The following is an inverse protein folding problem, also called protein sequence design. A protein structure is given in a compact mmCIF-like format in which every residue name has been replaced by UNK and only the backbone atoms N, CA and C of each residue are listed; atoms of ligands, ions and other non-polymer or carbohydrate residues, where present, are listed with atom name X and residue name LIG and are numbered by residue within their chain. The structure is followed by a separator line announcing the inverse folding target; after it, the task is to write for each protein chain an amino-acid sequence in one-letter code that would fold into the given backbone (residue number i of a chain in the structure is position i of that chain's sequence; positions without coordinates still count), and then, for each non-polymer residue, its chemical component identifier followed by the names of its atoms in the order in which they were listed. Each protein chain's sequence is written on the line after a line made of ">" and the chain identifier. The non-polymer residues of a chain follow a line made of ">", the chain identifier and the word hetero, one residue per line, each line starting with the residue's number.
data_IF_361314003755
#
_entry.id   IF_361314003755
#
_cell.length_a   1.000
_cell.length_b   1.000
_cell.length_c   1.000
_cell.angle_alpha   90.00
_cell.angle_beta   90.00
_cell.angle_gamma   90.00
#
_symmetry.space_group_name_H-M   'P 1'
#
loop_
_entity.id
_entity.type
_entity.pdbx_description
1 polymer ?
#
# COMPACT_ATOMS: atom_id res chain seq x y z
N UNK A 1 -8.84 -11.05 -25.88
CA UNK A 1 -9.39 -9.51 -25.92
C UNK A 1 -8.85 -10.00 -27.57
N UNK A 2 -8.95 -9.63 -29.03
CA UNK A 2 -8.93 -9.42 -30.12
C UNK A 2 -8.21 -7.80 -29.97
N UNK A 3 -7.61 -7.41 -29.98
CA UNK A 3 -6.72 -6.12 -30.54
C UNK A 3 -7.50 -5.81 -31.75
N UNK A 4 -8.43 -4.76 -31.71
CA UNK A 4 -9.18 -4.14 -32.88
C UNK A 4 -7.69 -3.84 -33.80
N UNK A 5 -8.02 -3.87 -34.83
CA UNK A 5 -6.91 -3.60 -35.90
C UNK A 5 -6.36 -2.74 -36.05
N UNK A 6 -7.10 -1.56 -36.10
CA UNK A 6 -7.16 0.05 -35.70
C UNK A 6 -6.11 0.07 -34.32
N UNK A 7 -6.55 -0.30 -33.02
CA UNK A 7 -5.69 0.07 -32.09
C UNK A 7 -4.12 -0.85 -32.11
N UNK A 8 -4.08 -1.81 -32.95
CA UNK A 8 -2.84 -2.54 -33.46
C UNK A 8 -1.86 -1.67 -34.38
N UNK A 9 -2.02 -0.51 -35.16
CA UNK A 9 -1.56 0.18 -35.84
C UNK A 9 -0.90 0.78 -34.90
N UNK A 10 -1.88 1.69 -34.03
CA UNK A 10 -1.88 2.95 -33.30
C UNK A 10 -0.71 2.23 -32.24
N UNK A 11 -0.74 0.91 -31.59
CA UNK A 11 0.31 0.82 -30.65
C UNK A 11 1.79 0.54 -31.36
N UNK A 12 1.75 -0.02 -32.84
CA UNK A 12 2.66 -0.38 -33.26
C UNK A 12 3.67 0.81 -33.58
N UNK A 13 3.26 2.25 -34.16
CA UNK A 13 3.43 3.48 -34.29
C UNK A 13 4.26 4.33 -33.01
N UNK A 14 3.40 3.95 -31.73
CA UNK A 14 3.80 4.00 -30.54
C UNK A 14 5.24 3.30 -29.64
N UNK A 15 5.20 2.30 -30.26
CA UNK A 15 5.99 1.20 -29.84
C UNK A 15 7.59 1.53 -30.69
N UNK A 16 7.23 1.73 -31.83
CA UNK A 16 8.31 2.17 -32.88
C UNK A 16 9.63 3.57 -32.03
N UNK A 17 8.52 4.49 -31.20
CA UNK A 17 8.69 6.04 -31.61
C UNK A 17 9.17 5.79 -29.95
N UNK A 18 8.61 4.69 -29.14
CA UNK A 18 9.32 4.84 -27.59
C UNK A 18 10.97 4.06 -27.80
N UNK A 19 10.70 3.23 -28.78
CA UNK A 19 12.20 2.58 -28.79
C UNK A 19 13.28 3.91 -28.97
N UNK A 20 12.62 4.45 -29.91
CA UNK A 20 13.89 5.64 -30.79
C UNK A 20 14.19 6.40 -29.33
N UNK A 21 13.12 6.84 -28.20
CA UNK A 21 13.26 7.65 -27.37
C UNK A 21 14.03 6.93 -25.85
N UNK A 22 14.33 5.02 -26.27
CA UNK A 22 15.19 4.47 -25.15
C UNK A 22 16.55 4.49 -25.85
N UNK A 23 16.48 4.48 -27.24
CA UNK A 23 18.43 4.75 -27.98
C UNK A 23 18.65 6.24 -27.31
N UNK A 24 18.24 6.96 -28.20
CA UNK A 24 18.25 8.13 -27.97
C UNK A 24 16.95 9.41 -26.81
N UNK A 25 17.30 9.22 -25.89
CA UNK A 25 16.69 10.12 -25.05
C UNK A 25 16.60 11.92 -25.36
N UNK A 26 16.21 12.09 -26.20
CA UNK A 26 15.48 13.64 -26.71
C UNK A 26 14.09 14.03 -26.37
N UNK A 27 14.39 16.09 -26.33
CA UNK A 27 13.21 15.99 -25.42
C UNK A 27 12.37 16.73 -26.55
N UNK A 28 13.00 16.68 -27.41
CA UNK A 28 12.18 16.95 -28.91
C UNK A 28 11.40 15.89 -29.29
N UNK A 29 11.48 14.82 -29.32
CA UNK A 29 11.38 13.68 -29.96
C UNK A 29 10.10 13.18 -28.49
N UNK A 30 10.28 13.23 -27.25
CA UNK A 30 9.53 13.13 -26.40
C UNK A 30 8.59 14.13 -26.32
N UNK A 31 8.59 15.41 -26.58
CA UNK A 31 7.41 15.90 -27.19
C UNK A 31 6.32 15.81 -27.88
N UNK A 32 7.29 15.71 -29.35
CA UNK A 32 6.73 15.32 -30.38
C UNK A 32 5.61 13.83 -30.04
N UNK A 33 6.50 12.41 -29.33
CA UNK A 33 5.17 11.31 -28.91
C UNK A 33 3.63 12.19 -27.83
N UNK A 34 4.49 13.00 -27.20
CA UNK A 34 3.28 13.44 -26.12
C UNK A 34 2.17 14.34 -26.74
N UNK A 35 2.31 14.55 -28.07
CA UNK A 35 1.44 15.53 -28.84
C UNK A 35 0.99 15.39 -29.96
N UNK A 36 1.21 13.78 -29.93
CA UNK A 36 1.30 12.76 -31.10
C UNK A 36 -0.44 12.25 -30.74
N UNK A 37 -1.32 12.60 -32.51
CA UNK A 37 -2.41 12.19 -32.40
C UNK A 37 -2.88 10.51 -32.16
N UNK A 38 -1.64 10.04 -32.13
CA UNK A 38 -1.85 8.38 -32.04
C UNK A 38 -1.98 8.49 -30.46
N UNK A 39 -1.09 9.01 -29.54
CA UNK A 39 -1.11 8.88 -28.09
C UNK A 39 -2.48 9.28 -27.90
N UNK A 40 -3.09 10.97 -28.20
CA UNK A 40 -3.80 10.81 -28.07
C UNK A 40 -5.17 10.15 -28.26
N UNK A 41 -5.73 9.64 -29.22
CA UNK A 41 -6.47 8.41 -29.59
C UNK A 41 -6.20 7.36 -29.00
N UNK A 42 -5.18 6.72 -28.43
CA UNK A 42 -4.91 5.67 -27.28
C UNK A 42 -5.47 6.39 -26.11
N UNK A 43 -4.97 7.33 -25.72
CA UNK A 43 -5.33 7.70 -24.31
C UNK A 43 -7.46 7.87 -24.08
N UNK A 44 -7.79 8.61 -25.31
CA UNK A 44 -9.31 8.66 -25.68
C UNK A 44 -9.37 7.27 -25.52
N UNK A 45 -8.88 5.90 -25.94
CA UNK A 45 -9.88 4.43 -26.14
C UNK A 45 -9.56 4.29 -25.08
N UNK A 46 -8.47 4.50 -24.21
CA UNK A 46 -8.33 4.09 -22.92
C UNK A 46 -9.21 4.24 -21.61
N UNK A 47 -9.28 5.70 -21.51
CA UNK A 47 -10.37 6.60 -20.60
C UNK A 47 -11.88 6.38 -20.87
N UNK A 48 -12.29 5.65 -22.70
CA UNK A 48 -13.48 4.82 -22.32
C UNK A 48 -13.70 3.61 -21.78
N UNK A 49 -12.64 2.65 -22.48
CA UNK A 49 -12.42 1.68 -21.09
C UNK A 49 -12.54 1.37 -20.19
N UNK A 50 -11.88 2.21 -19.40
CA UNK A 50 -11.36 2.40 -18.14
C UNK A 50 -13.01 2.76 -17.70
N UNK A 51 -13.85 3.88 -18.42
CA UNK A 51 -15.20 4.51 -17.32
C UNK A 51 -15.99 2.85 -17.96
N UNK A 52 -16.21 2.23 -18.79
CA UNK A 52 -16.99 0.82 -18.95
C UNK A 52 -17.14 -0.11 -17.82
N UNK A 53 -15.09 -0.34 -17.88
CA UNK A 53 -14.35 -1.37 -16.68
C UNK A 53 -15.31 -1.20 -14.49
N UNK A 54 -15.39 0.37 -14.91
CA UNK A 54 -15.94 1.07 -13.59
C UNK A 54 -17.28 0.86 -13.47
N UNK A 55 -17.95 0.79 -14.61
CA UNK A 55 -19.62 1.19 -15.01
C UNK A 55 -20.09 -0.54 -14.76
N UNK A 56 -19.12 -1.59 -14.48
CA UNK A 56 -19.33 -3.04 -14.25
C UNK A 56 -19.08 -3.73 -15.65
N UNK A 57 -19.37 -3.27 -17.41
CA UNK A 57 -19.30 -3.80 -18.53
C UNK A 57 -18.33 -4.90 -18.68
N UNK A 58 -17.35 -5.51 -18.14
CA UNK A 58 -16.12 -6.40 -17.44
C UNK A 58 -16.16 -6.96 -16.33
N UNK A 59 -17.35 -6.77 -15.50
CA UNK A 59 -17.53 -8.30 -15.07
C UNK A 59 -17.35 -7.26 -13.34
N UNK A 60 -17.26 -7.35 -12.10
CA UNK A 60 -17.29 -7.28 -10.91
C UNK A 60 -16.05 -7.13 -10.87
N UNK A 61 -14.93 -8.02 -10.98
CA UNK A 61 -13.38 -8.43 -10.57
C UNK A 61 -12.95 -7.11 -11.52
N UNK A 62 -13.22 -7.11 -13.04
CA UNK A 62 -12.45 -5.68 -13.88
C UNK A 62 -12.75 -4.73 -13.27
N UNK A 63 -13.70 -4.33 -12.60
CA UNK A 63 -14.71 -3.20 -11.63
C UNK A 63 -13.66 -3.02 -10.63
N UNK A 64 -13.65 -3.95 -9.52
CA UNK A 64 -12.84 -4.04 -8.79
C UNK A 64 -10.92 -3.23 -8.83
N UNK A 65 -10.42 -3.87 -9.66
CA UNK A 65 -9.34 -3.61 -10.01
C UNK A 65 -9.25 -2.04 -10.86
N UNK A 66 -9.76 -1.96 -11.43
CA UNK A 66 -9.82 -0.75 -12.05
C UNK A 66 -9.77 0.80 -10.58
N UNK A 67 -10.78 0.24 -9.85
CA UNK A 67 -10.53 1.42 -8.32
C UNK A 67 -9.77 1.12 -8.06
N UNK A 68 -9.10 -0.35 -7.63
CA UNK A 68 -8.14 -0.45 -7.13
C UNK A 68 -6.44 0.40 -7.41
N UNK A 69 -6.68 0.42 -9.21
CA UNK A 69 -5.17 1.68 -9.82
C UNK A 69 -5.78 2.58 -9.13
N UNK A 70 -7.26 3.08 -9.62
CA UNK A 70 -7.18 4.76 -9.14
C UNK A 70 -6.89 5.05 -7.98
N UNK A 71 -7.31 4.26 -7.16
CA UNK A 71 -6.26 4.49 -5.57
C UNK A 71 -4.78 4.37 -5.38
N UNK A 72 -4.24 3.33 -6.03
CA UNK A 72 -2.68 3.52 -6.53
C UNK A 72 -2.56 4.91 -7.11
N UNK A 73 -2.67 5.50 -8.13
CA UNK A 73 -2.93 6.38 -9.36
C UNK A 73 -2.95 7.95 -8.12
N UNK A 74 -3.87 8.12 -7.08
CA UNK A 74 -3.92 8.79 -6.70
C UNK A 74 -2.92 8.72 -5.92
N UNK A 75 -2.32 8.17 -5.02
CA UNK A 75 -1.06 8.62 -4.02
C UNK A 75 -0.52 8.44 -4.70
N UNK A 76 0.05 8.26 -6.13
CA UNK A 76 1.44 8.58 -7.08
C UNK A 76 1.14 10.04 -7.36
N UNK A 77 0.10 10.47 -7.41
CA UNK A 77 -0.14 11.79 -7.96
C UNK A 77 0.10 12.33 -6.71
N UNK A 78 -0.38 12.26 -5.63
CA UNK A 78 -0.18 13.24 -4.50
C UNK A 78 1.37 12.94 -3.72
N UNK A 79 2.20 11.81 -4.09
CA UNK A 79 3.85 11.89 -4.25
C UNK A 79 4.21 12.80 -5.33
N UNK A 80 3.79 12.93 -6.56
CA UNK A 80 4.51 13.74 -7.90
C UNK A 80 4.35 15.02 -7.58
N UNK A 81 3.22 15.56 -6.62
CA UNK A 81 2.45 16.87 -6.45
C UNK A 81 4.07 17.68 -5.22
N UNK A 82 3.91 16.51 -4.36
CA UNK A 82 5.48 17.18 -3.81
C UNK A 82 6.61 16.82 -4.49
N UNK A 83 7.26 15.91 -4.98
CA UNK A 83 8.41 16.13 -5.91
C UNK A 83 8.32 17.29 -6.87
N UNK A 84 7.23 17.84 -7.70
CA UNK A 84 7.13 18.99 -8.36
C UNK A 84 7.05 20.12 -7.22
N UNK A 85 6.84 20.20 -6.16
CA UNK A 85 6.14 21.35 -5.74
C UNK A 85 5.12 21.69 -6.18
N UNK A 86 4.15 21.36 -6.48
CA UNK A 86 2.78 21.72 -6.63
C UNK A 86 1.97 21.62 -5.65
N UNK A 87 1.57 23.01 -4.84
CA UNK A 87 1.28 22.83 -4.28
C UNK A 87 -0.71 23.09 -4.30
N UNK A 88 -1.05 23.50 -5.69
CA UNK A 88 -2.84 22.86 -6.06
C UNK A 88 -2.96 21.96 -6.36
N UNK A 89 -1.86 21.24 -7.22
CA UNK A 89 -1.95 19.54 -7.55
C UNK A 89 -2.00 18.72 -5.86
N UNK A 90 -1.13 19.01 -4.85
CA UNK A 90 -1.59 18.44 -3.47
C UNK A 90 -2.67 18.35 -3.36
N UNK A 91 -3.04 19.71 -3.24
CA UNK A 91 -4.53 20.17 -2.42
C UNK A 91 -5.69 19.20 -2.87
N UNK A 92 -5.58 19.12 -4.31
CA UNK A 92 -6.36 18.27 -5.22
C UNK A 92 -6.56 17.47 -4.87
N UNK A 93 -5.56 16.04 -5.07
CA UNK A 93 -5.33 14.84 -4.46
C UNK A 93 -5.82 14.73 -3.24
N UNK A 94 -4.97 15.86 -2.28
CA UNK A 94 -5.41 15.87 -0.95
C UNK A 94 -6.95 15.20 -0.33
N UNK A 95 -7.56 16.25 -1.38
CA UNK A 95 -9.27 16.25 -1.29
C UNK A 95 -9.42 14.76 -1.08
N UNK A 96 -8.92 13.93 -2.56
CA UNK A 96 -9.63 12.75 -3.12
C UNK A 96 -9.22 12.09 -2.05
N UNK A 97 -8.09 11.97 -1.16
CA UNK A 97 -7.67 11.13 -0.41
C UNK A 97 -8.07 11.03 0.81
N UNK A 98 -8.42 12.08 1.62
CA UNK A 98 -9.72 12.23 2.65
C UNK A 98 -10.88 11.55 2.92
N UNK A 99 -11.49 11.19 1.88
CA UNK A 99 -12.63 9.76 1.90
C UNK A 99 -11.87 8.24 2.21
N UNK A 100 -10.96 8.17 1.46
CA UNK A 100 -10.90 6.95 1.65
C UNK A 100 -10.18 6.31 3.23
N UNK A 101 -9.65 7.21 4.20
CA UNK A 101 -9.11 7.44 5.44
C UNK A 101 -10.65 6.58 6.39
N UNK A 102 -11.49 7.48 5.82
CA UNK A 102 -12.78 6.88 6.32
C UNK A 102 -13.42 5.80 5.83
N UNK A 103 -13.27 5.24 5.09
CA UNK A 103 -13.64 3.82 4.62
C UNK A 103 -12.57 2.69 5.44
N UNK A 104 -11.23 3.20 5.01
CA UNK A 104 -10.34 2.26 5.91
C UNK A 104 -10.40 2.41 7.15
N UNK A 105 -11.24 3.17 7.67
CA UNK A 105 -10.56 3.21 9.61
C UNK A 105 -9.49 3.64 9.74
N UNK A 106 -8.99 4.11 9.23
CA UNK A 106 -7.78 5.16 9.35
C UNK A 106 -7.97 6.58 10.37
N UNK A 107 -9.15 6.54 11.82
CA UNK A 107 -9.91 7.34 12.04
C UNK A 107 -8.79 8.64 12.55
N UNK A 108 -7.82 8.48 13.07
CA UNK A 108 -6.83 9.41 13.74
C UNK A 108 -6.24 10.32 12.11
N UNK A 109 -5.92 9.71 11.01
CA UNK A 109 -5.32 10.61 10.06
C UNK A 109 -6.38 11.25 9.77
N UNK A 110 -7.84 10.40 9.56
CA UNK A 110 -9.30 10.91 8.83
C UNK A 110 -9.95 12.32 9.48
N UNK A 111 -9.37 12.05 10.94
CA UNK A 111 -9.65 13.52 11.74
C UNK A 111 -8.91 14.21 11.06
N UNK A 112 -7.80 14.69 11.40
CA UNK A 112 -6.73 15.78 11.17
C UNK A 112 -6.91 16.03 9.87
N UNK A 113 -7.14 14.83 9.06
CA UNK A 113 -6.39 15.36 7.22
C UNK A 113 -7.68 16.03 6.75
N UNK A 114 -8.98 15.97 7.58
CA UNK A 114 -10.24 17.11 7.27
C UNK A 114 -10.10 18.53 7.43
N UNK A 115 -9.08 18.34 8.36
CA UNK A 115 -8.73 19.81 9.44
C UNK A 115 -7.37 20.52 8.54
N UNK A 116 -6.45 19.40 8.27
CA UNK A 116 -5.64 19.90 7.59
C UNK A 116 -5.63 20.36 5.90
N UNK A 117 -6.67 19.81 5.61
CA UNK A 117 -7.48 20.13 3.81
C UNK A 117 -8.31 21.50 3.89
N UNK A 118 -8.76 21.91 5.12
CA UNK A 118 -9.21 23.28 5.07
C UNK A 118 -8.27 24.48 6.03
N UNK A 119 -7.28 23.82 6.39
CA UNK A 119 -5.91 25.14 6.63
C UNK A 119 -5.46 25.20 5.31
N UNK A 120 -5.34 24.12 4.36
CA UNK A 120 -4.68 24.24 3.39
C UNK A 120 -5.15 25.13 1.90
N UNK A 121 -6.75 24.62 2.18
CA UNK A 121 -7.78 25.85 1.48
C UNK A 121 -7.69 27.28 1.68
N UNK A 122 -7.45 27.37 3.12
CA UNK A 122 -7.43 28.82 3.87
C UNK A 122 -6.51 29.51 4.09
N UNK A 123 -5.00 28.73 3.30
CA UNK A 123 -3.68 29.32 3.34
C UNK A 123 -3.83 31.41 3.12
N UNK A 124 -3.56 31.79 3.89
CA UNK A 124 -3.37 33.35 3.67
C UNK A 124 -2.48 33.48 2.35
N UNK A 125 -2.80 34.76 1.45
CA UNK A 125 -2.24 34.54 0.05
C UNK A 125 -0.44 34.50 0.18
N UNK A 126 0.10 35.28 1.19
CA UNK A 126 1.40 35.65 1.60
C UNK A 126 1.96 34.49 2.08
N UNK A 127 1.59 33.78 2.97
CA UNK A 127 1.81 31.53 3.09
C UNK A 127 1.85 30.89 2.20
N UNK A 128 0.89 31.45 0.81
CA UNK A 128 1.04 30.55 -0.35
C UNK A 128 2.02 30.81 -0.87
N UNK A 129 2.08 32.19 -1.65
CA UNK A 129 3.53 32.29 -2.31
C UNK A 129 4.69 32.11 -1.83
N UNK A 130 4.95 31.84 -0.19
CA UNK A 130 6.18 31.43 0.00
C UNK A 130 6.00 29.81 0.02
N UNK A 131 4.97 28.84 -0.34
CA UNK A 131 5.38 27.68 -0.06
C UNK A 131 5.19 27.69 -2.31
N UNK A 132 4.46 27.99 -2.74
CA UNK A 132 4.75 28.13 -4.09
C UNK A 132 6.28 28.13 -4.99
N UNK A 133 7.27 29.25 -3.95
CA UNK A 133 7.88 29.66 -3.68
C UNK A 133 8.95 28.87 -3.05
N UNK A 134 9.04 27.61 -3.79
CA UNK A 134 10.05 26.22 -3.29
C UNK A 134 10.02 26.30 -1.65
N UNK A 135 8.86 26.74 -0.82
CA UNK A 135 8.68 25.96 0.73
C UNK A 135 7.90 24.99 0.86
N UNK A 136 7.26 24.32 -0.01
CA UNK A 136 6.67 23.00 -0.12
C UNK A 136 6.80 22.33 0.41
N UNK A 137 7.97 21.97 -0.78
CA UNK A 137 9.20 20.66 -0.72
C UNK A 137 10.24 20.96 -0.57
N UNK A 138 11.64 20.11 -0.54
CA UNK A 138 12.77 20.60 -0.41
C UNK A 138 13.43 19.91 -1.08
N UNK A 139 14.61 20.33 -1.92
CA UNK A 139 15.73 19.54 -2.53
C UNK A 139 17.19 19.70 -1.95
N UNK A 140 17.50 18.57 -1.80
CA UNK A 140 18.69 18.65 -1.41
C UNK A 140 19.94 18.43 -2.81
N UNK A 141 19.89 18.03 -3.55
CA UNK A 141 20.93 17.83 -4.86
C UNK A 141 19.63 18.51 -6.27
N UNK A 142 20.47 18.96 -6.98
CA UNK A 142 20.56 19.40 -8.05
C UNK A 142 19.48 18.20 -9.40
N UNK A 143 19.44 16.97 -8.57
CA UNK A 143 19.13 16.09 -9.23
C UNK A 143 17.43 16.25 -9.89
N UNK A 144 17.13 15.71 -10.84
CA UNK A 144 15.30 16.29 -10.70
C UNK A 144 14.54 15.10 -10.41
N UNK A 145 13.68 15.69 -9.96
CA UNK A 145 12.21 14.66 -9.13
C UNK A 145 12.65 14.34 -7.51
N UNK A 146 14.04 15.21 -7.39
CA UNK A 146 14.47 14.31 -5.88
C UNK A 146 14.00 15.34 -4.69
N UNK A 147 13.03 16.07 -4.88
CA UNK A 147 12.36 16.76 -3.94
C UNK A 147 11.46 15.91 -3.00
N UNK A 148 11.78 16.40 -1.61
CA UNK A 148 10.56 15.75 -0.76
C UNK A 148 9.80 16.70 0.33
N UNK A 149 9.16 15.82 0.80
CA UNK A 149 8.38 16.79 2.13
C UNK A 149 9.84 17.71 3.27
N UNK A 150 9.38 18.01 3.42
CA UNK A 150 9.96 18.93 4.73
C UNK A 150 10.13 18.10 5.99
N UNK A 151 9.09 17.88 6.10
CA UNK A 151 9.26 16.72 7.57
C UNK A 151 10.46 15.56 7.23
N UNK A 152 10.41 14.85 6.16
CA UNK A 152 11.09 13.66 5.55
C UNK A 152 12.73 14.33 5.26
N UNK A 153 12.92 15.52 4.95
CA UNK A 153 14.14 16.76 4.39
C UNK A 153 14.99 16.64 6.25
N UNK A 154 14.24 17.23 7.12
CA UNK A 154 14.44 16.85 8.73
C UNK A 154 15.11 15.68 9.14
N UNK A 155 14.17 14.83 8.73
CA UNK A 155 14.55 12.98 8.92
C UNK A 155 16.01 12.89 8.34
N UNK A 156 16.22 13.02 7.67
CA UNK A 156 17.49 12.90 6.69
C UNK A 156 18.59 13.61 6.87
N UNK A 157 18.59 14.55 7.53
CA UNK A 157 19.84 15.62 7.56
C UNK A 157 20.10 16.00 9.38
N UNK A 158 18.93 16.93 9.68
CA UNK A 158 18.97 17.33 11.11
C UNK A 158 19.00 16.18 12.26
N UNK A 159 17.91 15.43 12.04
CA UNK A 159 17.68 14.01 13.54
C UNK A 159 18.68 13.45 12.89
N UNK A 160 19.15 12.70 11.39
CA UNK A 160 20.09 11.91 11.44
C UNK A 160 21.63 11.89 12.01
N UNK A 161 21.90 13.19 11.99
CA UNK A 161 23.26 13.46 12.55
C UNK A 161 23.09 13.90 14.06
N UNK A 162 21.85 14.56 14.50
CA UNK A 162 21.74 14.45 15.69
C UNK A 162 21.22 13.31 16.69
N UNK A 163 21.14 12.08 15.74
CA UNK A 163 20.39 11.04 16.47
C UNK A 163 22.15 10.54 17.80
N UNK A 164 21.47 10.69 18.98
CA UNK A 164 22.76 9.69 19.91
C UNK A 164 22.31 8.29 19.78
N UNK A 165 23.16 7.26 20.64
CA UNK A 165 22.67 6.33 21.05
C UNK A 165 21.75 6.04 22.14
N UNK A 166 20.59 5.45 21.93
CA UNK A 166 19.49 5.43 22.89
C UNK A 166 18.44 6.48 22.63
N UNK A 167 18.50 7.42 21.60
CA UNK A 167 17.60 8.48 21.13
C UNK A 167 17.79 9.25 22.05
N UNK A 168 16.39 10.63 22.85
CA UNK A 168 16.93 11.29 24.02
C UNK A 168 16.17 10.51 24.84
N UNK A 169 15.77 9.31 25.38
CA UNK A 169 15.04 8.80 26.96
C UNK A 169 15.94 8.85 27.66
N UNK A 170 17.59 8.78 27.47
CA UNK A 170 18.13 8.94 28.59
C UNK A 170 18.32 10.07 29.46
N UNK A 171 18.08 11.52 28.41
CA UNK A 171 18.53 12.54 28.64
C UNK A 171 17.68 13.55 28.58
N UNK A 172 16.01 13.22 28.31
CA UNK A 172 14.92 13.98 28.26
C UNK A 172 14.26 14.79 29.67
N UNK A 173 14.71 13.79 30.01
CA UNK A 173 14.33 13.54 32.10
C UNK A 173 14.77 15.29 32.15
N UNK A 174 15.90 15.65 31.99
CA UNK A 174 17.02 16.47 32.39
C UNK A 174 16.71 17.46 31.64
N UNK A 175 15.78 18.37 31.89
CA UNK A 175 15.13 20.17 30.63
C UNK A 175 16.42 20.61 30.48
N UNK A 176 17.60 20.90 31.43
CA UNK A 176 19.02 21.30 31.02
C UNK A 176 19.85 20.56 30.15
N UNK A 177 19.91 19.20 30.10
CA UNK A 177 20.27 18.26 29.01
C UNK A 177 19.50 18.50 27.60
N UNK A 178 18.51 18.22 27.82
CA UNK A 178 17.47 18.44 26.54
C UNK A 178 17.75 19.88 26.02
N UNK A 179 17.64 21.18 26.41
CA UNK A 179 17.92 22.45 26.00
C UNK A 179 18.99 22.83 25.22
N UNK A 180 20.52 21.85 26.03
CA UNK A 180 21.44 22.01 25.30
C UNK A 180 21.84 21.16 24.05
N UNK A 181 21.07 20.11 23.86
CA UNK A 181 20.89 18.92 22.96
C UNK A 181 19.88 19.99 21.57
N UNK A 182 19.13 20.73 21.98
CA UNK A 182 17.98 20.94 21.34
C UNK A 182 19.31 22.26 20.53
N UNK A 183 19.85 22.87 21.30
CA UNK A 183 20.73 24.33 20.63
C UNK A 183 21.81 24.04 19.76
N UNK A 184 22.45 22.86 20.60
CA UNK A 184 24.01 22.54 19.75
C UNK A 184 23.68 21.26 18.92
N UNK A 185 22.41 20.56 18.51
CA UNK A 185 22.62 19.51 17.48
C UNK A 185 23.03 19.85 16.02
N UNK A 186 22.47 21.26 15.53
CA UNK A 186 22.93 21.34 14.26
C UNK A 186 24.46 21.50 14.37
N UNK A 187 24.96 22.15 14.99
CA UNK A 187 26.36 22.70 14.96
C UNK A 187 27.41 21.36 15.37
N UNK A 188 26.43 20.53 16.11
CA UNK A 188 27.34 18.63 15.85
C UNK A 188 27.04 18.32 14.29
N UNK A 189 26.02 18.22 13.99
CA UNK A 189 25.54 17.77 12.51
C UNK A 189 26.23 18.45 11.32
N UNK A 190 27.03 20.03 11.52
CA UNK A 190 28.15 20.66 10.61
C UNK A 190 29.44 19.76 10.77
N UNK A 191 30.16 19.72 12.18
CA UNK A 191 30.84 19.44 12.76
C UNK A 191 31.19 17.55 11.96
N UNK A 192 29.91 16.83 12.29
CA UNK A 192 29.94 15.64 11.42
C UNK A 192 30.61 15.61 9.91
N UNK A 193 29.83 16.42 9.41
CA UNK A 193 29.84 16.53 8.17
C UNK A 193 30.93 17.00 7.74
N UNK A 194 31.75 18.28 8.54
CA UNK A 194 32.87 18.63 7.97
C UNK A 194 33.72 17.26 8.15
N UNK A 195 33.69 16.60 9.21
CA UNK A 195 34.93 15.28 9.45
C UNK A 195 34.60 14.23 8.32
N UNK A 196 33.14 14.12 7.48
CA UNK A 196 33.40 13.26 6.87
C UNK A 196 34.14 14.08 5.36
N UNK A 197 34.11 14.94 5.13
CA UNK A 197 34.69 15.52 3.91
C UNK A 197 35.93 15.53 4.36
N UNK A 198 36.71 15.82 5.51
CA UNK A 198 38.39 15.72 5.79
C UNK A 198 38.41 14.14 5.51
N UNK A 199 38.12 13.36 5.95
CA UNK A 199 37.99 11.83 5.38
C UNK A 199 38.12 11.21 4.04
N UNK A 200 37.33 12.52 2.84
CA UNK A 200 37.10 11.71 1.55
C UNK A 200 35.96 11.14 1.38
N UNK A 201 35.25 11.06 2.45
CA UNK A 201 34.01 9.91 2.78
C UNK A 201 32.78 10.30 2.30
N UNK A 202 33.04 10.94 0.94
CA UNK A 202 31.93 12.06 0.35
C UNK A 202 30.66 10.81 0.17
N UNK A 203 29.33 11.01 -0.08
CA UNK A 203 29.06 9.91 -0.96
C UNK A 203 28.47 10.76 -2.14
N UNK A 204 29.27 10.23 -3.43
CA UNK A 204 29.47 10.96 -4.31
C UNK A 204 27.24 11.38 -4.71
N UNK A 205 27.35 12.58 -5.10
CA UNK A 205 25.91 12.97 -5.52
C UNK A 205 25.80 11.97 -7.03
N UNK A 206 24.78 11.07 -6.87
CA UNK A 206 24.66 10.44 -8.25
C UNK A 206 23.91 11.56 -9.40
N UNK A 207 24.49 11.59 -10.50
CA UNK A 207 23.68 12.34 -11.33
C UNK A 207 22.44 12.04 -11.43
N UNK A 208 21.83 10.84 -11.18
CA UNK A 208 20.94 10.48 -11.63
C UNK A 208 20.21 10.18 -10.51
N UNK A 209 18.80 10.16 -10.51
CA UNK A 209 17.73 9.91 -9.16
C UNK A 209 17.87 8.49 -9.58
N UNK A 210 17.74 7.67 -8.10
CA UNK A 210 17.73 6.44 -8.39
C UNK A 210 16.66 5.37 -8.90
N UNK A 211 15.13 5.99 -8.78
CA UNK A 211 14.43 5.71 -9.80
C UNK A 211 14.81 5.46 -11.35
N UNK A 212 15.64 6.05 -11.27
CA UNK A 212 16.10 5.95 -13.10
C UNK A 212 17.28 5.31 -13.34
N UNK A 213 17.98 4.58 -12.26
CA UNK A 213 18.97 3.61 -12.58
C UNK A 213 18.35 2.66 -13.21
N UNK A 214 19.59 1.87 -13.83
CA UNK A 214 19.89 0.59 -14.54
C UNK A 214 18.91 -0.50 -13.87
N UNK A 215 19.26 -0.67 -11.99
CA UNK A 215 18.93 -1.41 -11.34
C UNK A 215 17.30 -1.43 -11.24
N UNK A 216 17.01 -0.03 -11.05
CA UNK A 216 15.36 -0.16 -11.12
C UNK A 216 14.92 -0.75 -11.93
N UNK A 217 15.59 0.30 -13.28
CA UNK A 217 14.65 -0.10 -14.71
C UNK A 217 14.71 -1.76 -14.47
N UNK A 218 15.58 -2.48 -14.54
CA UNK A 218 15.55 -3.98 -14.76
C UNK A 218 15.11 -4.82 -13.62
N UNK A 219 14.64 -3.80 -12.44
CA UNK A 219 13.58 -4.38 -11.00
C UNK A 219 12.03 -4.13 -11.49
N UNK A 220 11.95 -3.17 -12.07
CA UNK A 220 10.80 -3.02 -12.60
C UNK A 220 10.16 -3.62 -13.88
N UNK A 221 10.87 -3.82 -14.76
CA UNK A 221 10.63 -4.76 -15.75
C UNK A 221 10.46 -6.36 -15.32
N UNK A 222 11.37 -6.60 -14.26
CA UNK A 222 10.92 -8.14 -13.66
C UNK A 222 9.81 -7.89 -13.12
N UNK A 223 9.01 -7.35 -12.74
CA UNK A 223 7.78 -6.86 -11.73
C UNK A 223 6.90 -7.04 -12.50
N UNK A 224 6.62 -6.06 -13.67
CA UNK A 224 5.46 -6.14 -14.60
C UNK A 224 5.42 -7.24 -15.57
N UNK A 225 6.77 -7.78 -15.65
CA UNK A 225 6.68 -9.49 -16.34
C UNK A 225 6.26 -10.85 -15.80
N UNK A 226 6.52 -10.45 -14.40
CA UNK A 226 6.07 -11.45 -13.39
C UNK A 226 4.43 -10.82 -13.23
N UNK A 227 4.07 -10.00 -13.22
CA UNK A 227 2.87 -9.22 -12.71
C UNK A 227 1.50 -10.46 -14.40
N UNK A 228 2.31 -9.39 -15.00
CA UNK A 228 1.85 -10.32 -16.46
C UNK A 228 1.45 -11.92 -17.00
N UNK A 229 3.19 -12.84 -16.33
CA UNK A 229 2.99 -14.37 -15.81
C UNK A 229 2.03 -14.67 -14.99
N UNK A 230 1.84 -14.13 -14.22
CA UNK A 230 0.68 -14.23 -13.12
C UNK A 230 -0.52 -14.21 -13.82
N UNK A 231 -1.06 -13.19 -14.67
CA UNK A 231 -2.34 -13.21 -15.06
C UNK A 231 -2.34 -13.90 -16.41
N UNK A 232 -1.60 -14.63 -16.89
CA UNK A 232 -1.77 -15.78 -17.76
C UNK A 232 -1.50 -16.81 -17.28
N UNK A 233 -1.14 -16.93 -15.94
CA UNK A 233 -1.06 -18.67 -15.39
C UNK A 233 -2.07 -18.87 -14.14
N UNK A 234 -2.77 -17.61 -13.85
CA UNK A 234 -3.70 -17.80 -12.99
C UNK A 234 -4.99 -17.15 -13.95
N UNK A 235 -5.85 -16.22 -13.01
CA UNK A 235 -7.23 -15.77 -13.66
C UNK A 235 -6.78 -14.62 -14.48
N UNK A 236 -6.89 -13.85 -15.61
CA UNK A 236 -7.07 -12.21 -15.86
C UNK A 236 -8.20 -11.93 -15.09
N UNK A 237 -8.23 -11.19 -14.20
CA UNK A 237 -9.36 -9.55 -13.78
C UNK A 237 -9.96 -9.16 -14.81
N UNK A 238 -9.45 -9.05 -16.68
CA UNK A 238 -10.24 -8.21 -17.26
C UNK A 238 -10.51 -9.17 -18.45
N UNK A 239 -11.05 -10.35 -18.08
CA UNK A 239 -11.88 -11.50 -18.84
C UNK A 239 -13.58 -10.95 -18.77
N UNK A 240 -13.87 -10.45 -19.66
CA UNK A 240 -15.60 -10.70 -19.41
C UNK A 240 -16.77 -11.38 -19.38
N UNK A 241 -16.17 -13.00 -19.15
CA UNK A 241 -16.99 -13.97 -18.61
C UNK A 241 -17.22 -13.96 -17.14
N UNK A 242 -17.22 -13.40 -16.68
CA UNK A 242 -17.61 -13.41 -15.27
C UNK A 242 -18.27 -12.36 -14.49
N UNK A 243 -19.90 -12.52 -14.41
CA UNK A 243 -20.39 -11.41 -13.56
C UNK A 243 -19.92 -11.35 -11.61
N UNK A 244 -19.21 -12.55 -11.14
CA UNK A 244 -19.20 -12.35 -9.43
C UNK A 244 -17.48 -11.96 -9.61
N UNK A 245 -17.37 -11.33 -8.46
CA UNK A 245 -15.64 -10.67 -7.96
C UNK A 245 -15.01 -11.80 -7.40
N UNK A 246 -14.35 -12.42 -7.88
CA UNK A 246 -13.02 -13.91 -7.78
C UNK A 246 -11.84 -13.13 -7.55
N UNK A 247 -11.79 -13.92 -6.52
CA UNK A 247 -10.16 -14.41 -6.54
C UNK A 247 -9.12 -14.71 -7.43
N UNK A 248 -8.49 -13.80 -7.64
CA UNK A 248 -6.91 -13.97 -8.86
C UNK A 248 -6.39 -15.52 -8.81
N UNK A 249 -5.88 -15.93 -7.74
CA UNK A 249 -5.19 -16.77 -7.40
C UNK A 249 -5.92 -18.19 -7.58
N UNK A 250 -7.19 -18.04 -6.75
CA UNK A 250 -7.97 -19.52 -6.57
C UNK A 250 -9.42 -19.68 -7.54
N UNK A 251 -9.47 -18.02 -8.93
CA UNK A 251 -10.85 -18.28 -8.53
C UNK A 251 -12.38 -18.23 -8.16
N UNK A 252 -12.20 -18.48 -6.76
CA UNK A 252 -12.96 -18.98 -5.74
C UNK A 252 -14.35 -17.23 -5.97
N UNK A 253 -14.97 -17.44 -6.09
CA UNK A 253 -16.13 -16.52 -5.75
C UNK A 253 -16.50 -16.17 -4.19
N UNK A 254 -16.42 -14.86 -4.49
CA UNK A 254 -16.38 -13.87 -2.98
C UNK A 254 -17.71 -13.57 -2.58
N UNK A 255 -18.05 -14.14 -1.26
CA UNK A 255 -19.23 -13.66 -0.88
C UNK A 255 -19.58 -12.23 -1.13
N UNK A 256 -21.21 -12.40 -1.14
CA UNK A 256 -21.87 -10.83 -2.08
C UNK A 256 -21.65 -9.54 -1.34
N UNK A 257 -21.65 -9.99 -0.05
CA UNK A 257 -21.42 -9.17 1.28
C UNK A 257 -20.08 -8.34 1.06
N UNK A 258 -19.35 -8.88 0.79
CA UNK A 258 -18.16 -8.67 0.63
C UNK A 258 -17.34 -8.10 -0.59
N UNK A 259 -18.11 -8.93 -1.36
CA UNK A 259 -17.84 -8.14 -2.67
C UNK A 259 -18.67 -6.49 -3.04
N UNK A 260 -19.73 -5.93 -2.36
CA UNK A 260 -20.75 -5.04 -2.39
C UNK A 260 -19.53 -4.37 -1.73
N UNK A 261 -19.10 -4.59 -0.59
CA UNK A 261 -18.16 -3.75 0.11
C UNK A 261 -17.03 -3.03 -0.50
N UNK A 262 -16.54 -3.87 -1.22
CA UNK A 262 -15.09 -3.95 -1.63
C UNK A 262 -15.05 -2.69 -2.94
N UNK A 263 -16.71 -2.89 -3.38
CA UNK A 263 -17.26 -1.91 -4.94
C UNK A 263 -17.30 -0.78 -4.15
N UNK A 264 -18.22 -0.75 -3.14
CA UNK A 264 -18.68 0.76 -2.29
C UNK A 264 -17.67 1.52 -1.66
N UNK A 265 -16.39 1.45 -1.32
CA UNK A 265 -15.31 1.88 -0.41
C UNK A 265 -15.69 3.18 -0.48
N UNK A 266 -15.31 3.86 -1.68
CA UNK A 266 -14.99 5.12 -2.45
C UNK A 266 -16.29 5.83 -1.87
N UNK A 267 -17.78 5.19 -2.54
CA UNK A 267 -18.51 6.06 -2.02
C UNK A 267 -19.26 5.94 -0.50
N UNK A 268 -18.78 5.10 0.23
CA UNK A 268 -18.74 4.82 1.90
C UNK A 268 -17.61 6.20 2.48
N UNK A 269 -16.67 6.04 1.75
CA UNK A 269 -15.52 7.41 2.31
C UNK A 269 -15.90 8.51 2.26
N UNK A 270 -16.65 8.88 0.77
CA UNK A 270 -17.17 10.47 0.53
C UNK A 270 -18.29 10.55 1.27
N UNK A 271 -19.18 9.89 2.12
CA UNK A 271 -20.48 9.65 3.12
C UNK A 271 -19.79 10.14 3.89
N UNK A 272 -19.00 9.35 4.70
CA UNK A 272 -18.24 9.41 6.04
C UNK A 272 -17.51 10.83 6.49
N UNK A 273 -17.07 11.30 4.77
CA UNK A 273 -16.57 12.06 5.11
C UNK A 273 -17.01 13.87 5.31
N UNK A 274 -18.41 13.64 4.49
CA UNK A 274 -18.76 14.63 3.94
C UNK A 274 -19.56 14.92 5.46
N UNK A 275 -20.47 13.93 6.42
CA UNK A 275 -21.02 13.79 7.26
C UNK A 275 -19.90 14.23 8.38
N UNK A 276 -18.97 13.83 8.39
CA UNK A 276 -17.65 14.31 9.41
C UNK A 276 -17.90 16.33 9.21
N UNK A 277 -17.70 16.29 7.86
CA UNK A 277 -17.48 18.31 7.35
C UNK A 277 -18.90 18.68 8.14
N UNK A 278 -19.87 18.29 8.10
CA UNK A 278 -21.23 18.71 8.03
C UNK A 278 -21.11 18.71 9.51
N UNK A 279 -21.13 17.86 9.99
CA UNK A 279 -21.54 17.64 11.73
C UNK A 279 -20.47 18.26 12.74
N UNK A 280 -19.08 17.78 12.13
CA UNK A 280 -17.91 18.38 13.15
C UNK A 280 -17.45 19.91 12.84
N UNK A 281 -17.20 20.63 11.32
CA UNK A 281 -16.77 21.42 11.21
C UNK A 281 -17.44 22.67 10.43
N UNK A 282 -18.73 22.39 10.03
CA UNK A 282 -19.67 23.48 9.61
C UNK A 282 -20.62 23.96 10.84
N UNK A 283 -21.18 23.01 11.58
CA UNK A 283 -22.93 22.70 12.71
C UNK A 283 -22.08 22.54 13.73
N UNK A 284 -21.16 21.68 13.79
CA UNK A 284 -20.81 21.61 15.52
C UNK A 284 -21.48 21.23 16.35
N UNK A 285 -22.39 20.05 15.56
CA UNK A 285 -23.36 19.84 16.50
C UNK A 285 -22.36 18.49 17.43
N UNK A 286 -21.55 18.07 17.12
CA UNK A 286 -21.06 17.04 17.70
C UNK A 286 -19.16 17.31 17.91
N UNK A 287 -18.93 17.44 18.86
CA UNK A 287 -17.50 17.49 19.66
C UNK A 287 -16.23 16.70 18.84
N UNK A 288 -15.58 18.07 18.33
CA UNK A 288 -14.32 17.78 17.24
C UNK A 288 -13.81 15.85 17.94
N UNK A 289 -13.28 15.66 18.97
CA UNK A 289 -12.42 15.17 19.92
C UNK A 289 -13.23 14.02 20.19
N UNK A 290 -14.61 13.84 19.91
CA UNK A 290 -15.43 12.46 19.92
C UNK A 290 -15.07 11.63 19.21
N UNK A 291 -15.10 10.19 19.50
CA UNK A 291 -14.82 9.00 18.98
C UNK A 291 -15.04 9.29 17.17
N UNK A 292 -14.88 8.94 16.49
CA UNK A 292 -15.16 8.13 14.59
C UNK A 292 -15.56 6.74 15.20
N UNK A 293 -16.78 6.80 14.73
CA UNK A 293 -17.12 5.29 14.01
C UNK A 293 -16.40 4.69 13.09
N UNK A 294 -16.34 3.65 13.47
CA UNK A 294 -15.67 2.55 12.08
C UNK A 294 -16.27 2.20 11.44
N UNK A 295 -16.17 2.27 10.13
CA UNK A 295 -17.30 1.50 8.69
C UNK A 295 -17.23 -0.07 8.48
N UNK A 296 -16.26 -0.40 9.29
CA UNK A 296 -15.56 -2.24 9.19
C UNK A 296 -16.02 -2.66 7.58
N UNK A 297 -15.22 -2.13 6.48
CA UNK A 297 -15.94 -2.83 5.71
C UNK A 297 -15.26 -4.07 4.99
N UNK A 298 -16.03 -5.11 5.11
CA UNK A 298 -15.19 -6.49 4.86
C UNK A 298 -14.35 -6.00 3.55
N UNK A 299 -13.21 -7.15 3.89
CA UNK A 299 -12.24 -6.97 2.36
C UNK A 299 -11.72 -8.61 2.38
N UNK A 300 -11.27 -9.41 1.22
CA UNK A 300 -10.39 -10.13 0.64
C UNK A 300 -10.16 -10.47 2.43
N UNK A 301 -9.61 -10.19 2.97
CA UNK A 301 -8.81 -10.68 4.44
C UNK A 301 -10.14 -11.12 5.54
N UNK A 302 -11.63 -10.80 5.24
CA UNK A 302 -12.37 -10.68 6.05
C UNK A 302 -13.06 -12.63 5.59
N UNK A 303 -12.74 -13.12 4.58
CA UNK A 303 -12.99 -13.96 4.15
C UNK A 303 -12.15 -15.34 4.51
N UNK A 304 -11.12 -15.27 5.07
CA UNK A 304 -9.71 -15.68 5.17
C UNK A 304 -10.53 -16.73 6.87
N UNK A 305 -11.35 -15.74 7.11
CA UNK A 305 -12.16 -15.70 8.79
C UNK A 305 -12.73 -17.44 8.62
N UNK A 306 -11.69 -18.91 8.47
CA UNK A 306 -12.95 -19.64 8.80
C UNK A 306 -14.06 -20.09 9.44
N UNK A 307 -15.38 -20.10 8.88
CA UNK A 307 -16.57 -20.41 9.82
C UNK A 307 -16.25 -22.06 10.14
N UNK A 308 -15.83 -21.38 11.55
CA UNK A 308 -15.99 -22.27 12.96
C UNK A 308 -17.82 -22.96 13.07
N UNK A 309 -17.83 -23.76 11.54
CA UNK A 309 -19.30 -24.76 11.69
C UNK A 309 -18.86 -25.82 13.11
N UNK A 310 -19.38 -25.21 14.05
CA UNK A 310 -19.67 -26.46 14.89
C UNK A 310 -20.44 -27.84 14.50
N UNK A 311 -19.83 -28.82 14.10
CA UNK A 311 -20.66 -30.04 14.24
C UNK A 311 -19.22 -31.31 14.59
N UNK A 312 -19.59 -32.22 15.24
CA UNK A 312 -18.80 -33.30 16.32
C UNK A 312 -18.46 -34.03 14.96
N UNK A 313 -17.39 -34.30 14.87
CA UNK A 313 -16.48 -35.70 14.37
C UNK A 313 -16.38 -35.30 12.97
N UNK A 314 -14.99 -34.90 12.47
CA UNK A 314 -14.36 -34.92 11.29
C UNK A 314 -14.52 -33.30 9.92
N UNK A 315 -13.76 -32.44 10.04
CA UNK A 315 -14.06 -31.49 9.03
C UNK A 315 -13.15 -31.64 7.97
N UNK A 316 -13.08 -31.89 6.94
CA UNK A 316 -12.69 -31.55 5.62
C UNK A 316 -12.85 -30.21 4.49
N UNK A 317 -12.00 -29.33 4.55
CA UNK A 317 -12.41 -28.63 3.69
C UNK A 317 -12.30 -28.43 2.43
N UNK A 318 -13.39 -28.61 1.58
CA UNK A 318 -13.22 -28.59 -0.07
C UNK A 318 -13.88 -27.80 -0.88
N UNK A 319 -12.88 -26.36 -1.06
CA UNK A 319 -13.97 -25.57 -2.24
C UNK A 319 -12.66 -24.53 -2.38
N UNK A 320 -11.37 -24.86 -2.66
CA UNK A 320 -10.21 -23.92 -3.51
C UNK A 320 -9.98 -24.39 -4.63
N UNK A 321 -10.09 -25.56 -5.40
CA UNK A 321 -9.14 -26.15 -6.26
C UNK A 321 -10.08 -27.15 -6.93
N UNK A 322 -10.92 -26.95 -7.91
CA UNK A 322 -11.90 -27.60 -8.72
C UNK A 322 -11.69 -27.41 -10.02
N UNK A 323 -10.97 -26.33 -10.42
CA UNK A 323 -9.93 -26.34 -11.49
C UNK A 323 -8.99 -27.75 -11.81
N UNK A 324 -7.81 -27.55 -10.60
CA UNK A 324 -7.20 -28.72 -10.72
C UNK A 324 -7.27 -29.47 -10.36
N UNK A 325 -8.54 -30.23 -9.57
CA UNK A 325 -8.87 -31.24 -8.96
C UNK A 325 -9.57 -31.64 -10.36
N UNK A 326 -10.10 -31.30 -10.91
CA UNK A 326 -10.92 -31.61 -12.28
C UNK A 326 -10.19 -31.64 -13.36
N UNK A 327 -8.70 -31.21 -13.40
CA UNK A 327 -7.79 -31.35 -14.54
C UNK A 327 -6.75 -32.40 -14.18
N UNK A 328 -6.73 -32.81 -12.78
CA UNK A 328 -6.37 -34.32 -12.36
C UNK A 328 -7.51 -35.01 -12.35
N UNK A 329 -9.05 -35.00 -12.58
CA UNK A 329 -9.14 -36.10 -13.03
C UNK A 329 -9.62 -36.56 -13.52
N UNK A 330 -9.76 -35.34 -14.85
CA UNK A 330 -9.54 -35.85 -15.84
C UNK A 330 -8.17 -36.57 -16.28
N UNK A 331 -6.89 -35.78 -16.23
CA UNK A 331 -6.01 -36.19 -16.84
C UNK A 331 -5.88 -37.56 -16.03
N UNK A 332 -6.22 -38.16 -14.69
CA UNK A 332 -6.98 -39.47 -13.69
C UNK A 332 -7.26 -40.71 -14.84
N UNK A 333 -8.14 -40.29 -16.03
CA UNK A 333 -9.14 -41.06 -16.98
C UNK A 333 -7.94 -41.80 -18.02
N UNK A 334 -7.10 -40.64 -18.43
CA UNK A 334 -5.77 -41.11 -19.42
C UNK A 334 -4.50 -41.83 -19.10
N UNK A 335 -4.16 -41.27 -17.75
CA UNK A 335 -2.97 -41.73 -17.13
C UNK A 335 -2.95 -42.58 -15.93
N UNK A 336 -4.21 -43.06 -15.98
CA UNK A 336 -4.09 -43.85 -14.50
C UNK A 336 -3.35 -43.16 -13.35
N UNK A 337 -3.56 -41.81 -13.24
CA UNK A 337 -3.49 -41.37 -11.72
C UNK A 337 -4.10 -42.21 -10.76
N UNK A 338 -2.98 -42.26 -9.54
CA UNK A 338 -3.31 -42.93 -8.35
C UNK A 338 -4.10 -41.72 -7.49
N UNK A 339 -5.40 -41.10 -7.62
CA UNK A 339 -6.11 -40.20 -7.16
C UNK A 339 -6.44 -39.77 -5.92
N UNK A 340 -6.20 -41.08 -4.74
CA UNK A 340 -5.70 -41.49 -3.76
C UNK A 340 -4.43 -40.73 -2.89
N UNK A 341 -3.72 -40.91 -3.56
CA UNK A 341 -1.95 -40.83 -3.63
C UNK A 341 -1.73 -39.09 -3.83
N UNK A 342 -2.69 -38.52 -4.94
CA UNK A 342 -2.51 -37.48 -5.47
C UNK A 342 -3.46 -36.13 -3.96
N UNK A 343 -4.37 -36.98 -3.43
CA UNK A 343 -5.45 -36.58 -2.32
C UNK A 343 -4.36 -36.36 -1.05
N UNK A 344 -3.65 -36.91 -0.62
CA UNK A 344 -2.80 -37.10 0.55
C UNK A 344 -1.96 -35.94 0.37
N UNK A 345 -1.26 -34.70 -0.41
CA UNK A 345 -0.53 -34.16 -0.81
C UNK A 345 -1.62 -32.40 -1.08
N UNK A 346 -1.06 -31.36 -0.47
CA UNK A 346 -1.64 -30.24 -0.47
C UNK A 346 -1.75 -30.18 -2.65
N UNK A 347 -2.79 -29.78 -2.81
CA UNK A 347 -2.69 -29.57 -4.38
C UNK A 347 -2.10 -27.85 -4.75
N UNK A 348 -2.24 -27.10 -4.10
CA UNK A 348 -2.08 -25.93 -3.60
C UNK A 348 0.11 -25.49 -3.20
N UNK A 349 0.52 -24.92 -3.84
CA UNK A 349 2.21 -24.57 -4.08
C UNK A 349 2.52 -24.00 -2.58
N UNK A 350 1.66 -24.18 -1.60
CA UNK A 350 1.61 -24.13 -0.47
C UNK A 350 0.77 -24.36 0.46
N UNK A 351 0.86 -25.19 1.53
CA UNK A 351 0.28 -26.02 2.58
C UNK A 351 -0.81 -24.86 3.07
N UNK A 352 -2.23 -25.59 2.91
CA UNK A 352 -3.22 -24.51 3.39
C UNK A 352 -3.09 -24.77 5.51
N UNK A 353 -2.55 -25.46 5.97
CA UNK A 353 -2.15 -25.70 7.14
C UNK A 353 -1.30 -23.84 7.48
N UNK A 354 -0.60 -23.13 6.65
CA UNK A 354 0.25 -22.13 6.99
C UNK A 354 -0.23 -21.11 5.58
N UNK A 355 -0.99 -21.16 4.81
CA UNK A 355 -1.25 -20.42 3.85
C UNK A 355 -3.01 -19.96 3.83
N UNK A 356 -3.25 -18.99 3.51
CA UNK A 356 -4.95 -18.53 2.94
C UNK A 356 -4.83 -18.93 1.61
N UNK A 357 -6.54 -18.92 0.73
CA UNK A 357 -6.84 -18.90 -0.26
C UNK A 357 -6.28 -18.24 -1.38
N UNK A 358 -5.25 -16.91 -0.96
CA UNK A 358 -4.82 -16.06 -1.70
C UNK A 358 -3.61 -16.00 -1.79
N UNK A 359 -2.76 -17.15 -0.91
CA UNK A 359 -1.32 -17.95 -1.15
C UNK A 359 -1.07 -16.82 0.02
N UNK A 360 -1.14 -16.07 1.00
CA UNK A 360 -0.92 -15.18 1.74
C UNK A 360 -0.76 -15.91 3.30
N UNK A 361 0.57 -16.00 3.90
CA UNK A 361 0.43 -16.59 5.34
C UNK A 361 -0.55 -16.71 6.15
N UNK A 362 -1.42 -17.57 6.75
CA UNK A 362 -2.24 -17.57 7.65
C UNK A 362 -1.73 -16.54 8.80
N UNK A 363 -2.43 -15.71 8.95
CA UNK A 363 -2.16 -14.64 10.08
C UNK A 363 -2.74 -15.18 11.30
N UNK A 364 -2.41 -16.07 12.83
CA UNK A 364 -2.65 -16.01 13.67
C UNK A 364 -2.86 -14.76 14.65
N UNK A 365 -3.78 -14.01 15.74
CA UNK A 365 -3.53 -13.02 16.28
C UNK A 365 -2.51 -13.45 17.70
N UNK A 366 -1.15 -12.73 17.57
CA UNK A 366 -0.35 -13.17 18.84
C UNK A 366 -0.73 -13.37 20.15
N UNK A 367 -1.69 -12.57 20.46
CA UNK A 367 -2.35 -13.35 21.96
C UNK A 367 -2.88 -14.73 22.16
N UNK A 368 -2.75 -15.26 21.02
CA UNK A 368 -3.74 -16.83 20.28
C UNK A 368 -2.33 -18.46 20.67
N UNK A 369 -1.10 -17.37 21.02
CA UNK A 369 -0.16 -18.28 20.74
C UNK A 369 0.23 -18.23 22.80
N UNK A 370 -0.14 -16.90 22.82
CA UNK A 370 0.21 -16.95 24.22
C UNK A 370 -0.82 -17.28 25.49
N UNK A 371 -2.15 -17.26 25.31
CA UNK A 371 -3.46 -18.46 25.21
C UNK A 371 -2.82 -19.94 25.90
N UNK A 372 -2.42 -20.20 24.46
CA UNK A 372 -2.50 -21.72 24.30
C UNK A 372 -1.01 -22.28 25.18
N UNK A 373 0.20 -20.76 25.20
CA UNK A 373 1.37 -21.42 26.01
C UNK A 373 0.40 -21.23 27.66
N UNK A 374 -0.14 -20.36 28.54
CA UNK A 374 -0.62 -20.24 29.39
C UNK A 374 -1.37 -21.61 29.73
N UNK A 375 -2.14 -22.33 28.38
CA UNK A 375 -2.88 -23.36 29.09
C UNK A 375 -2.15 -24.44 28.86
N UNK A 376 -0.79 -24.69 28.46
CA UNK A 376 0.02 -25.99 28.08
C UNK A 376 0.90 -26.20 29.21
N UNK A 377 1.52 -24.98 29.53
CA UNK A 377 2.35 -24.76 31.06
C UNK A 377 1.63 -24.60 32.13
N UNK A 378 1.17 -25.31 33.03
CA UNK A 378 1.15 -25.04 33.92
C UNK A 378 2.49 -24.93 35.61
N UNK A 379 3.49 -25.23 34.65
CA UNK A 379 5.20 -24.30 35.31
C UNK A 379 4.97 -23.37 35.83
N UNK A 380 4.01 -22.32 35.78
CA UNK A 380 3.94 -21.10 36.78
C UNK A 380 3.66 -21.54 38.40
N UNK A 381 3.06 -22.97 38.51
CA UNK A 381 2.47 -22.57 39.68
C UNK A 381 4.04 -23.36 40.80
N UNK A 382 5.53 -22.99 40.05
CA UNK A 382 6.46 -24.61 40.47
C UNK A 382 7.71 -23.76 41.22
N UNK A 383 7.75 -22.40 41.25
CA UNK A 383 8.57 -21.85 41.98
C UNK A 383 8.09 -20.67 43.08
N UNK A 384 8.13 -21.17 44.81
CA UNK A 384 7.84 -20.74 45.91
C UNK A 384 8.30 -19.01 45.15
N UNK A 385 7.64 -18.06 44.79
CA UNK A 385 8.28 -16.81 44.71
C UNK A 385 7.37 -16.31 45.94
N UNK A 386 7.86 -16.27 47.15
CA UNK A 386 7.20 -15.61 48.29
C UNK A 386 7.32 -14.47 47.69
N UNK A 387 6.18 -13.79 48.03
CA UNK A 387 5.41 -12.75 47.39
C UNK A 387 6.49 -11.28 48.05
N UNK A 388 7.51 -10.83 47.86
CA UNK A 388 8.03 -9.92 48.47
C UNK A 388 6.49 -8.20 48.55
N UNK A 389 6.77 -7.68 49.25
CA UNK A 389 6.09 -6.19 48.91
C UNK A 389 6.89 -5.03 48.28
N UNK A 390 6.14 -4.51 46.92
CA UNK A 390 6.70 -3.76 45.98
C UNK A 390 7.54 -4.40 44.96
N UNK A 391 7.76 -5.67 45.05
CA UNK A 391 8.00 -6.10 43.22
C UNK A 391 7.17 -6.39 42.40
N UNK A 392 7.48 -6.33 40.78
CA UNK A 392 6.70 -6.68 40.08
C UNK A 392 7.30 -7.43 38.64
N UNK A 393 7.15 -8.65 38.55
CA UNK A 393 7.36 -9.65 37.76
C UNK A 393 6.85 -9.18 36.28
N UNK A 394 8.24 -9.38 35.49
CA UNK A 394 7.31 -8.85 34.52
C UNK A 394 8.62 -10.11 33.73
N UNK A 395 7.31 -11.28 32.60
CA UNK A 395 7.73 -11.99 32.18
C UNK A 395 7.98 -11.75 30.61
N UNK A 396 9.18 -11.60 30.07
CA UNK A 396 9.00 -11.61 28.03
C UNK A 396 8.59 -13.00 27.39
N UNK A 397 7.67 -13.10 27.19
CA UNK A 397 7.06 -14.29 26.41
C UNK A 397 7.63 -14.09 25.20
N UNK A 398 8.16 -13.27 24.65
CA UNK A 398 9.18 -13.87 23.47
C UNK A 398 10.82 -14.29 24.08
N UNK A 399 10.86 -14.24 25.08
CA UNK A 399 12.13 -14.87 25.48
C UNK A 399 12.19 -16.68 25.62
N UNK A 400 10.80 -16.78 25.78
CA UNK A 400 10.49 -18.10 26.69
C UNK A 400 10.21 -18.95 24.95
N UNK A 401 10.55 -18.16 23.92
CA UNK A 401 10.03 -18.96 22.56
C UNK A 401 11.33 -19.11 21.89
N UNK A 402 12.72 -18.50 22.04
CA UNK A 402 13.75 -18.76 22.39
C UNK A 402 14.70 -20.24 22.61
#
# INVERSE_FOLDING_TARGET
>A
MQVNTSSGGILKELLSSAKDLQISPDQSLAQGIISSQALTQLFAQYEVFKKQTGDGHFGKTAQFWVQYMDRIWLLLQFSFATKTNSLDLHIFYFQKLCPLLFSMDHQNYAKYFGVYYIMLVNLPQQSKDLLLANGFSVSRSDTPASRTAVDMTIEQTINKHAKTSGGIVGFSRSLPAYYRWCVTRHNRAQYVSATYQMANIESKNCETHKESSLFERKLSEKAVKKTMDTFSAFLNPFDTEREHLVYISSGQKVPEDVADDLLKIEDVGKKSFKEFVDTRLKDKTTRFHKPLTKTKLKTFGSVSKSTQIKSAKNVVKIKAERNVFGQLLVLSQEYQIDMEKVLKYPLSPVPWSLSSPDGLPLKTNKATLLHKLESTFNCFESHDFSRQPNTAYIIDGNALLH
#
